data_IF_374244958533
#
_entry.id   IF_374244958533
#
_cell.length_a   1.000
_cell.length_b   1.000
_cell.length_c   1.000
_cell.angle_alpha   90.00
_cell.angle_beta   90.00
_cell.angle_gamma   90.00
#
_symmetry.space_group_name_H-M   'P 1'
#
loop_
_entity.id
_entity.type
_entity.pdbx_description
1 polymer ?
#
# COMPACT_ATOMS: atom_id res chain seq x y z
N UNK A 1 -58.33 -1.97 15.01
CA UNK A 1 -57.79 -2.70 13.66
C UNK A 1 -56.21 -1.66 13.85
N UNK A 2 -55.56 -2.10 14.58
CA UNK A 2 -53.74 -1.74 14.88
C UNK A 2 -52.76 -2.02 13.61
N UNK A 3 -52.38 -1.01 13.41
CA UNK A 3 -51.39 -0.88 12.08
C UNK A 3 -49.90 -1.04 13.32
N UNK A 4 -49.46 -2.13 13.10
CA UNK A 4 -48.12 -2.33 13.39
C UNK A 4 -47.33 -1.86 12.41
N UNK A 5 -47.04 0.12 12.24
CA UNK A 5 -45.76 0.23 11.07
C UNK A 5 -44.19 -0.22 12.58
N UNK A 6 -44.04 -1.22 11.16
CA UNK A 6 -42.60 -1.82 12.57
C UNK A 6 -41.76 -1.03 11.05
N UNK A 7 -40.77 -0.16 12.15
CA UNK A 7 -40.04 0.89 11.58
C UNK A 7 -38.61 -0.13 12.10
N UNK A 8 -38.19 -0.13 10.72
CA UNK A 8 -36.87 -0.88 10.79
C UNK A 8 -35.42 0.07 10.84
N UNK A 9 -35.35 0.18 12.25
CA UNK A 9 -34.06 0.94 12.93
C UNK A 9 -32.64 0.20 11.92
N UNK A 10 -32.61 -0.13 10.97
CA UNK A 10 -31.12 -0.65 11.19
C UNK A 10 -30.01 0.35 11.53
N UNK A 11 -29.16 -1.18 12.04
CA UNK A 11 -28.17 -0.37 13.06
C UNK A 11 -27.03 0.48 12.23
N UNK A 12 -26.22 1.63 13.38
CA UNK A 12 -25.69 1.74 12.99
C UNK A 12 -23.82 1.57 12.72
N UNK A 13 -23.67 -0.05 13.21
CA UNK A 13 -22.47 -0.52 13.04
C UNK A 13 -22.08 -1.29 11.81
N UNK A 14 -22.62 -1.05 10.91
CA UNK A 14 -22.11 -1.58 9.42
C UNK A 14 -21.69 -0.68 9.29
N UNK A 15 -21.71 0.61 9.04
CA UNK A 15 -21.14 1.98 8.23
C UNK A 15 -19.40 1.80 8.90
N UNK A 16 -18.80 1.53 10.10
CA UNK A 16 -18.03 1.25 10.99
C UNK A 16 -17.48 0.36 10.81
N UNK A 17 -17.75 -0.83 10.26
CA UNK A 17 -17.04 -2.12 9.88
C UNK A 17 -16.86 -1.84 8.56
N UNK A 18 -17.61 -1.42 7.92
CA UNK A 18 -17.24 -1.05 6.23
C UNK A 18 -16.40 -0.16 6.07
N UNK A 19 -16.01 0.88 6.61
CA UNK A 19 -14.39 2.16 6.38
C UNK A 19 -13.88 1.30 6.85
N UNK A 20 -13.71 1.03 8.20
CA UNK A 20 -12.05 -0.24 8.50
C UNK A 20 -12.01 -1.50 7.78
N UNK A 21 -12.46 -1.63 7.34
CA UNK A 21 -11.88 -2.69 6.11
C UNK A 21 -11.59 -1.74 4.66
N UNK A 22 -12.33 -1.18 4.38
CA UNK A 22 -11.66 -0.19 3.13
C UNK A 22 -10.54 0.86 3.52
N UNK A 23 -10.19 1.27 4.61
CA UNK A 23 -8.89 1.63 5.02
C UNK A 23 -7.67 0.53 5.08
N UNK A 24 -8.01 -0.52 5.48
CA UNK A 24 -7.17 -1.91 5.84
C UNK A 24 -6.74 -2.02 4.28
N UNK A 25 -7.70 -2.35 3.70
CA UNK A 25 -7.55 -2.97 2.02
C UNK A 25 -6.51 -2.30 1.29
N UNK A 26 -6.85 -0.42 1.49
CA UNK A 26 -5.71 0.32 0.81
C UNK A 26 -4.67 0.83 1.63
N UNK A 27 -4.71 0.33 2.60
CA UNK A 27 -3.18 0.77 3.45
C UNK A 27 -2.61 -1.00 2.70
N UNK A 28 -3.13 -1.63 3.06
CA UNK A 28 -2.94 -3.15 2.34
C UNK A 28 -2.26 -2.62 0.64
N UNK A 29 -3.33 -2.04 -0.12
CA UNK A 29 -2.47 -2.03 -1.46
C UNK A 29 -1.03 -1.33 -1.76
N UNK A 30 -1.41 -0.24 -0.67
CA UNK A 30 -0.18 1.01 -0.88
C UNK A 30 1.28 0.21 -0.39
N UNK A 31 1.33 -0.59 0.76
CA UNK A 31 2.16 -1.26 1.29
C UNK A 31 2.50 -2.31 -0.09
N UNK A 32 1.48 -3.05 -0.61
CA UNK A 32 2.41 -3.98 -1.44
C UNK A 32 2.79 -2.56 -3.08
N UNK A 33 2.64 -1.58 -2.80
CA UNK A 33 3.14 -0.75 -4.14
C UNK A 33 4.79 0.05 -3.75
N UNK A 34 4.57 -0.01 -2.24
CA UNK A 34 6.09 0.46 -1.38
C UNK A 34 6.93 -0.63 -1.64
N UNK A 35 6.76 -2.31 -1.23
CA UNK A 35 7.04 -3.47 -1.56
C UNK A 35 8.38 -3.44 -3.29
N UNK A 36 7.02 -3.39 -3.85
CA UNK A 36 7.48 -3.00 -5.39
C UNK A 36 8.62 -1.97 -5.76
N UNK A 37 8.25 -0.94 -5.39
CA UNK A 37 8.77 0.33 -5.25
C UNK A 37 10.41 0.24 -4.51
N UNK A 38 10.65 -0.49 -3.62
CA UNK A 38 11.82 -0.95 -3.01
C UNK A 38 12.75 -1.87 -3.47
N UNK A 39 11.83 -3.00 -4.48
CA UNK A 39 12.55 -4.08 -5.10
C UNK A 39 13.35 -3.66 -6.00
N UNK A 40 12.34 -2.85 -6.80
CA UNK A 40 12.63 -1.87 -8.14
C UNK A 40 14.35 -0.96 -7.70
N UNK A 41 13.88 -0.09 -6.92
CA UNK A 41 15.34 0.50 -6.14
C UNK A 41 16.46 0.03 -5.61
N UNK A 42 15.97 -1.28 -5.15
CA UNK A 42 17.47 -2.11 -4.72
C UNK A 42 18.01 -2.27 -6.13
N UNK A 43 17.23 -3.07 -6.96
CA UNK A 43 18.33 -3.56 -8.28
C UNK A 43 18.50 -2.58 -8.77
N UNK A 44 18.46 -1.11 -9.35
CA UNK A 44 18.65 -0.01 -9.70
C UNK A 44 20.21 0.45 -9.14
N UNK A 45 19.84 0.32 -7.57
CA UNK A 45 21.22 1.18 -7.11
C UNK A 45 22.08 -0.11 -6.67
N UNK A 46 21.86 -1.49 -6.88
CA UNK A 46 22.81 -2.77 -6.47
C UNK A 46 24.45 -2.55 -7.05
N UNK A 47 24.57 -2.14 -8.01
CA UNK A 47 25.97 -1.93 -8.86
C UNK A 47 26.78 -0.50 -7.78
N UNK A 48 25.84 0.09 -7.42
CA UNK A 48 25.94 1.66 -7.63
C UNK A 48 26.42 2.00 -5.60
N UNK A 49 25.58 1.53 -5.03
CA UNK A 49 25.67 1.71 -3.62
C UNK A 49 24.92 -0.05 -2.95
N UNK A 50 25.54 -1.23 -2.71
CA UNK A 50 24.92 -1.74 -2.40
C UNK A 50 24.75 -2.04 -0.85
N UNK A 51 25.06 -1.36 0.13
CA UNK A 51 24.53 -1.05 1.15
C UNK A 51 23.20 -0.57 1.08
N UNK A 52 22.96 0.13 0.25
CA UNK A 52 21.58 1.23 -0.29
C UNK A 52 20.67 0.02 -0.52
N UNK A 53 21.37 -0.78 -1.75
CA UNK A 53 20.44 -1.89 -1.96
C UNK A 53 20.04 -2.59 -1.52
N UNK A 54 20.35 -3.34 -0.24
CA UNK A 54 20.40 -4.35 0.89
C UNK A 54 19.25 -3.50 1.87
N UNK A 55 19.41 -2.42 2.42
CA UNK A 55 18.21 -1.30 2.89
C UNK A 55 17.18 -1.52 2.41
N UNK A 56 16.98 -0.84 0.83
CA UNK A 56 15.92 -1.03 0.07
C UNK A 56 15.09 -2.47 -0.28
N UNK A 57 16.02 -3.75 -0.08
CA UNK A 57 15.34 -4.74 0.13
C UNK A 57 14.59 -5.67 1.11
N UNK A 58 15.64 -4.90 2.12
CA UNK A 58 14.36 -5.05 3.56
C UNK A 58 13.75 -3.99 3.89
N UNK A 59 13.55 -3.25 3.15
CA UNK A 59 12.04 -2.42 3.04
C UNK A 59 11.19 -2.81 2.19
N UNK A 60 11.42 -3.54 1.32
CA UNK A 60 10.72 -3.98 0.42
C UNK A 60 9.81 -5.40 1.31
N UNK A 61 10.65 -6.25 1.77
CA UNK A 61 10.22 -7.74 2.37
C UNK A 61 9.05 -6.53 3.90
N UNK A 62 9.63 -5.99 4.39
CA UNK A 62 8.94 -5.38 5.42
C UNK A 62 7.13 -4.94 4.81
N UNK A 63 7.44 -4.56 4.53
CA UNK A 63 5.96 -3.77 3.45
C UNK A 63 5.52 -4.84 2.41
N UNK A 64 5.92 -5.91 2.27
CA UNK A 64 5.48 -6.83 1.85
C UNK A 64 4.62 -7.71 2.71
N UNK A 65 5.59 -7.98 3.75
CA UNK A 65 4.91 -8.42 5.22
C UNK A 65 3.69 -8.05 5.87
N UNK A 66 4.02 -6.14 5.63
CA UNK A 66 2.65 -5.46 6.26
C UNK A 66 1.13 -5.70 5.74
N UNK A 67 1.45 -5.52 4.12
CA UNK A 67 0.44 -6.14 2.81
C UNK A 67 -0.53 -7.17 3.41
N UNK A 68 0.91 -8.26 3.82
CA UNK A 68 0.06 -9.93 4.08
C UNK A 68 -0.87 -10.05 5.17
N UNK A 69 0.11 -8.99 6.43
CA UNK A 69 -1.05 -9.18 7.39
C UNK A 69 -2.39 -8.46 7.69
N UNK A 70 -2.75 -7.58 6.50
CA UNK A 70 -3.77 -6.92 6.66
C UNK A 70 -4.81 -7.67 5.46
N UNK A 71 -4.40 -8.49 4.42
CA UNK A 71 -4.49 -9.54 3.44
C UNK A 71 -4.34 -10.77 3.80
N UNK A 72 -3.91 -11.16 2.18
CA UNK A 72 -3.35 -12.24 2.19
C UNK A 72 -2.08 -12.74 1.35
N UNK A 73 -1.69 -13.55 1.57
CA UNK A 73 -0.13 -13.74 0.10
C UNK A 73 -0.31 -13.78 -1.11
N UNK A 74 -1.44 -14.38 -1.26
CA UNK A 74 -1.65 -14.43 -2.41
C UNK A 74 -2.09 -12.94 -3.14
N UNK A 75 -2.90 -12.57 -2.64
CA UNK A 75 -3.93 -11.07 -3.07
C UNK A 75 -2.20 -9.84 -2.94
N UNK A 76 -1.24 -10.12 -1.94
CA UNK A 76 -0.10 -9.05 -1.99
C UNK A 76 0.35 -9.05 -3.35
N UNK A 77 1.10 -10.46 -3.08
CA UNK A 77 1.87 -11.13 -4.51
C UNK A 77 1.46 -10.58 -5.70
N UNK A 78 0.45 -11.14 -5.72
CA UNK A 78 -0.72 -10.06 -7.50
C UNK A 78 -0.26 -8.51 -7.41
N UNK A 79 -0.68 -7.84 -6.32
CA UNK A 79 -0.36 -6.20 -6.25
C UNK A 79 0.95 -6.42 -6.28
N UNK A 80 1.86 -6.55 -5.64
CA UNK A 80 3.67 -6.36 -6.09
C UNK A 80 3.33 -6.41 -7.10
N UNK A 81 2.93 -7.53 -8.12
CA UNK A 81 3.68 -8.16 -9.73
C UNK A 81 2.56 -6.78 -10.43
N UNK A 82 1.55 -6.12 -9.74
CA UNK A 82 1.22 -4.87 -10.86
C UNK A 82 2.17 -3.91 -10.63
N UNK A 83 2.08 -3.80 -9.30
CA UNK A 83 2.86 -2.25 -8.88
C UNK A 83 4.30 -2.37 -9.51
N UNK A 84 5.21 -3.56 -9.72
CA UNK A 84 6.66 -3.86 -10.43
C UNK A 84 6.23 -3.54 -11.88
N UNK A 85 5.22 -3.94 -12.61
CA UNK A 85 5.09 -3.63 -13.62
C UNK A 85 4.64 -2.21 -14.14
N UNK A 86 4.49 -1.83 -13.39
CA UNK A 86 3.77 -0.12 -13.52
C UNK A 86 4.83 0.68 -13.08
N UNK A 87 5.85 0.69 -12.41
CA UNK A 87 7.10 1.04 -12.12
C UNK A 87 7.80 0.92 -13.04
N UNK A 88 8.45 -0.21 -13.64
CA UNK A 88 8.96 -0.55 -14.55
C UNK A 88 8.98 0.46 -15.84
N UNK A 89 7.33 0.37 -16.12
CA UNK A 89 6.98 1.13 -17.07
C UNK A 89 7.04 2.58 -17.08
N UNK A 90 6.86 3.10 -15.83
CA UNK A 90 7.26 4.85 -15.47
C UNK A 90 8.67 5.00 -15.73
N UNK A 91 9.57 3.86 -15.43
CA UNK A 91 10.88 3.70 -15.77
C UNK A 91 11.35 4.13 -17.22
N UNK A 92 10.71 3.41 -17.79
CA UNK A 92 10.77 3.45 -19.79
C UNK A 92 12.27 2.40 -19.67
N UNK A 93 12.34 1.50 -18.53
CA UNK A 93 13.83 0.76 -18.78
C UNK A 93 14.98 1.64 -18.70
N UNK A 94 14.52 3.12 -18.37
CA UNK A 94 16.15 4.01 -18.33
C UNK A 94 16.10 4.58 -16.66
N UNK A 95 17.09 4.48 -16.03
CA UNK A 95 17.49 4.78 -15.13
C UNK A 95 17.53 6.48 -14.59
N UNK A 96 17.90 7.07 -16.05
CA UNK A 96 17.41 8.59 -15.74
C UNK A 96 16.00 9.10 -15.67
N UNK A 97 15.18 8.25 -16.16
CA UNK A 97 13.91 8.44 -15.43
C UNK A 97 13.55 7.67 -13.61
N UNK A 98 14.62 7.54 -12.89
CA UNK A 98 14.10 7.29 -11.80
C UNK A 98 13.99 8.40 -10.43
N UNK A 99 13.79 9.55 -11.17
CA UNK A 99 13.12 11.05 -10.48
C UNK A 99 11.71 10.51 -10.56
N UNK A 100 10.88 9.77 -11.84
CA UNK A 100 9.80 9.89 -11.87
C UNK A 100 8.91 8.87 -10.49
N UNK A 101 9.45 7.72 -10.27
CA UNK A 101 9.46 6.44 -9.62
C UNK A 101 9.76 7.64 -7.96
N UNK A 102 11.11 7.96 -7.96
CA UNK A 102 11.00 8.75 -6.69
C UNK A 102 9.80 9.67 -6.50
N UNK A 103 9.57 10.44 -7.61
CA UNK A 103 8.84 11.42 -6.99
C UNK A 103 7.31 11.30 -6.59
N UNK A 104 6.94 10.26 -7.24
CA UNK A 104 5.64 9.52 -6.96
C UNK A 104 5.33 8.46 -5.39
N UNK A 105 6.64 7.51 -5.55
CA UNK A 105 6.69 6.61 -4.38
C UNK A 105 7.66 6.86 -2.98
N UNK A 106 8.40 7.63 -3.01
CA UNK A 106 9.68 8.36 -1.77
C UNK A 106 8.84 8.48 -0.65
N UNK A 107 8.27 9.93 -0.76
CA UNK A 107 7.98 10.01 0.35
C UNK A 107 6.69 9.10 1.00
N UNK A 108 5.84 9.03 0.02
CA UNK A 108 4.44 8.31 0.62
C UNK A 108 4.94 7.11 0.91
N UNK A 109 5.58 6.36 0.72
CA UNK A 109 6.19 5.01 1.22
C UNK A 109 7.07 5.38 2.18
N UNK A 110 7.71 6.33 2.87
CA UNK A 110 8.32 6.75 4.32
C UNK A 110 7.38 6.64 4.98
N UNK A 111 6.52 7.76 4.42
CA UNK A 111 4.95 7.69 5.75
C UNK A 111 4.91 6.52 6.03
N UNK A 112 4.05 6.16 5.10
CA UNK A 112 3.27 4.37 5.17
C UNK A 112 4.27 3.34 6.51
N UNK A 113 5.55 3.37 5.81
CA UNK A 113 6.28 2.40 6.89
C UNK A 113 6.90 2.66 8.32
N UNK A 114 6.89 4.53 7.99
CA UNK A 114 7.38 4.74 9.47
C UNK A 114 6.12 5.08 10.29
N UNK A 115 5.22 5.26 9.93
CA UNK A 115 4.03 5.61 10.90
C UNK A 115 2.67 5.32 10.27
N UNK A 116 2.19 4.04 10.59
CA UNK A 116 1.61 3.15 10.09
C UNK A 116 0.06 3.02 10.70
N UNK A 117 0.19 4.16 12.09
CA UNK A 117 -0.97 4.46 12.63
C UNK A 117 -1.34 5.63 12.12
N UNK A 118 -0.66 6.58 12.02
CA UNK A 118 -1.14 7.77 11.03
C UNK A 118 -1.18 7.68 9.86
N UNK A 119 -0.96 6.35 9.18
CA UNK A 119 -1.46 6.32 7.67
C UNK A 119 -2.38 5.35 7.28
N UNK A 120 -3.07 4.88 8.48
CA UNK A 120 -4.49 3.87 8.52
C UNK A 120 -5.21 4.84 8.92
N UNK A 121 -4.93 5.40 9.97
CA UNK A 121 -5.81 7.25 10.08
C UNK A 121 -6.40 8.07 8.74
N UNK A 122 -5.37 8.37 8.21
CA UNK A 122 -5.46 8.87 6.56
C UNK A 122 -6.56 8.23 5.81
N UNK A 123 -6.15 6.58 5.75
CA UNK A 123 -7.35 5.74 5.06
C UNK A 123 -8.41 5.82 5.91
N UNK A 124 -8.78 5.87 7.28
CA UNK A 124 -10.15 5.76 7.41
C UNK A 124 -10.81 7.09 7.54
N UNK A 125 -10.37 8.30 7.51
CA UNK A 125 -10.99 9.53 7.00
C UNK A 125 -10.93 9.85 5.31
N UNK A 126 -10.11 9.11 4.70
CA UNK A 126 -10.32 9.37 2.70
C UNK A 126 -11.84 9.42 2.86
N UNK A 127 -12.09 9.81 1.91
CA UNK A 127 -13.65 9.42 0.91
C UNK A 127 -13.21 9.54 -0.04
N UNK A 128 -13.89 8.55 -0.98
CA UNK A 128 -13.69 8.36 -2.10
C UNK A 128 -14.32 8.82 -2.95
#
# INVERSE_FOLDING_TARGET
>A
MIRVLVLIAMLPDFVMAYESKRAANNLAHEYAECAAFYTVSSTLFESQDPKLAERMNQSAINAMNYSQILTSEKLTDARIEMAVKSIIRDLDNDIANVSIILNKYSDRCVEAMTDPEARMDYWLKKQD
#
